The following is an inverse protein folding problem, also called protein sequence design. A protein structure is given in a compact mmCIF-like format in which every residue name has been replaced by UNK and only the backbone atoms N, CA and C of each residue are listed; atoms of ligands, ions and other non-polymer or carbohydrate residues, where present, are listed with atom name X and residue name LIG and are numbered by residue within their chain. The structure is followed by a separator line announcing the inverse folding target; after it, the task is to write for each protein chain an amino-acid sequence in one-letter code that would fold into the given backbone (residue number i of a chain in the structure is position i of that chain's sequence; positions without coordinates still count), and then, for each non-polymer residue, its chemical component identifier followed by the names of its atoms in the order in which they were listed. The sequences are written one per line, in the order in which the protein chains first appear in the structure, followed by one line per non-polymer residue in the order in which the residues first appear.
data_IF_315057498986
#
_entry.id   IF_315057498986
#
_cell.length_a   1.000
_cell.length_b   1.000
_cell.length_c   1.000
_cell.angle_alpha   90.00
_cell.angle_beta   90.00
_cell.angle_gamma   90.00
#
_symmetry.space_group_name_H-M   'P 1'
#
loop_
_entity.id
_entity.type
_entity.pdbx_description
1 polymer ?
#
# COMPACT_ATOMS: atom_id res chain seq x y z
N UNK A 1 -1.94 -20.94 -6.86
CA UNK A 1 -0.28 -20.92 -6.71
C UNK A 1 0.07 -20.01 -6.07
N UNK A 2 1.75 -20.03 -5.51
CA UNK A 2 2.36 -19.64 -4.52
C UNK A 2 3.49 -18.97 -5.06
N UNK A 3 3.63 -17.63 -4.65
CA UNK A 3 4.59 -16.75 -5.49
C UNK A 3 5.87 -16.44 -4.53
N UNK A 4 6.94 -16.06 -4.71
CA UNK A 4 7.90 -15.16 -3.95
C UNK A 4 8.44 -14.31 -4.43
N UNK A 5 9.32 -13.07 -4.29
CA UNK A 5 9.85 -11.89 -4.61
C UNK A 5 11.18 -11.72 -4.51
N UNK A 6 12.12 -11.32 -5.11
CA UNK A 6 12.99 -10.47 -4.16
C UNK A 6 13.03 -8.79 -5.16
N UNK A 7 13.28 -8.50 -4.16
CA UNK A 7 13.19 -7.03 -4.29
C UNK A 7 14.54 -6.08 -4.03
N UNK A 8 15.18 -5.38 -5.23
CA UNK A 8 16.19 -4.09 -4.79
C UNK A 8 15.51 -2.75 -5.21
N UNK A 9 16.00 -1.73 -4.16
CA UNK A 9 15.57 -0.24 -4.34
C UNK A 9 16.92 -0.22 -4.70
N UNK A 10 17.10 0.94 -6.04
CA UNK A 10 18.50 1.86 -6.57
C UNK A 10 18.65 2.64 -4.83
N UNK A 11 19.64 2.88 -4.69
CA UNK A 11 19.98 3.77 -3.70
C UNK A 11 19.96 5.16 -4.16
N UNK A 12 19.50 6.00 -3.54
CA UNK A 12 19.37 7.41 -3.91
C UNK A 12 20.73 7.70 -3.62
N UNK A 13 21.51 8.46 -4.22
CA UNK A 13 22.67 9.25 -3.88
C UNK A 13 22.78 10.65 -2.54
N UNK A 14 23.46 10.68 -1.68
CA UNK A 14 23.48 11.53 -0.64
C UNK A 14 23.82 12.89 -1.15
N UNK A 15 23.73 13.28 -2.44
CA UNK A 15 24.00 14.54 -2.82
C UNK A 15 22.46 15.06 -3.20
N UNK A 16 21.58 14.11 -4.01
CA UNK A 16 20.23 14.18 -4.18
C UNK A 16 19.41 14.26 -2.96
N UNK A 17 19.71 13.10 -1.92
CA UNK A 17 19.07 13.67 -0.87
C UNK A 17 18.99 15.24 -0.32
N UNK A 18 20.46 15.40 0.21
CA UNK A 18 20.79 16.74 0.19
C UNK A 18 20.26 17.96 -0.45
N UNK A 19 20.09 17.51 -1.98
CA UNK A 19 19.64 18.79 -2.50
C UNK A 19 18.24 18.61 -2.57
N UNK A 20 17.39 17.89 -2.52
CA UNK A 20 16.29 17.89 -1.73
C UNK A 20 15.88 18.63 -0.36
N UNK A 21 16.64 18.24 0.63
CA UNK A 21 16.44 18.93 1.73
C UNK A 21 16.62 20.39 1.40
N UNK A 22 17.24 20.96 0.76
CA UNK A 22 18.27 22.68 0.58
C UNK A 22 16.65 22.98 -0.01
N UNK A 23 16.74 22.59 -0.47
CA UNK A 23 15.07 22.66 -1.45
C UNK A 23 13.32 23.00 -0.60
N UNK A 24 13.35 22.32 0.55
CA UNK A 24 12.66 22.10 1.52
C UNK A 24 12.61 23.31 2.59
N UNK A 25 14.12 23.64 3.18
CA UNK A 25 14.59 24.80 3.84
C UNK A 25 14.57 25.88 2.86
N UNK A 26 14.48 25.59 1.55
CA UNK A 26 14.66 26.79 0.66
C UNK A 26 12.81 27.49 0.61
N UNK A 27 11.71 26.68 1.07
CA UNK A 27 10.59 27.02 0.58
C UNK A 27 10.07 27.34 2.15
N UNK A 28 10.57 26.77 3.18
CA UNK A 28 10.17 26.84 4.56
C UNK A 28 10.95 28.57 4.76
N UNK A 29 11.82 29.05 4.54
CA UNK A 29 12.58 29.91 4.97
C UNK A 29 11.39 31.34 3.94
N UNK A 30 11.22 30.89 3.02
CA UNK A 30 10.42 31.74 1.69
C UNK A 30 9.02 31.50 2.43
N UNK A 31 8.44 31.13 3.25
CA UNK A 31 7.32 31.22 3.86
C UNK A 31 7.49 31.80 5.33
N UNK A 32 8.69 32.05 5.93
CA UNK A 32 8.86 32.27 7.20
C UNK A 32 9.16 33.60 7.13
N UNK A 33 10.52 33.74 5.75
CA UNK A 33 11.16 35.37 5.63
C UNK A 33 10.26 36.29 4.78
N UNK A 34 9.51 35.41 3.83
CA UNK A 34 9.52 36.57 2.40
C UNK A 34 7.80 36.46 2.29
N UNK A 35 6.99 36.18 3.45
CA UNK A 35 5.19 35.96 3.26
C UNK A 35 4.98 34.89 2.10
N UNK A 36 5.95 34.22 2.07
CA UNK A 36 4.93 33.54 0.52
C UNK A 36 3.90 32.20 1.58
N UNK A 37 3.29 31.97 0.57
CA UNK A 37 2.05 31.19 0.61
C UNK A 37 2.64 29.65 1.02
N UNK A 38 2.65 29.14 2.24
CA UNK A 38 2.80 27.51 2.16
C UNK A 38 1.75 26.94 0.72
N UNK A 39 0.35 26.99 1.02
CA UNK A 39 -0.25 26.24 0.12
C UNK A 39 0.10 26.62 -1.53
N UNK A 40 0.38 27.38 -1.72
CA UNK A 40 1.32 27.76 -3.15
C UNK A 40 2.47 27.21 -3.18
N UNK A 41 3.22 26.85 -2.07
CA UNK A 41 4.31 25.89 -2.83
C UNK A 41 4.10 24.98 -2.40
N UNK A 42 2.80 23.96 -2.06
CA UNK A 42 1.89 22.74 -2.10
C UNK A 42 2.21 22.26 -3.02
N UNK A 43 1.21 23.10 -3.69
CA UNK A 43 0.29 23.47 -5.18
C UNK A 43 1.54 23.07 -6.04
N UNK A 44 2.28 23.92 -5.94
CA UNK A 44 3.68 23.75 -7.38
C UNK A 44 4.64 22.80 -7.19
N UNK A 45 4.79 22.59 -5.87
CA UNK A 45 6.29 21.87 -5.65
C UNK A 45 5.87 20.41 -5.51
N UNK A 46 4.81 20.03 -4.21
CA UNK A 46 4.87 18.87 -3.82
C UNK A 46 4.13 18.11 -4.51
N UNK A 47 5.25 16.45 -4.36
CA UNK A 47 4.67 15.39 -5.05
C UNK A 47 3.60 14.54 -4.49
N UNK A 48 2.98 15.05 -3.46
CA UNK A 48 1.65 14.12 -2.80
C UNK A 48 0.41 14.23 -3.67
N UNK A 49 0.30 13.28 -4.33
CA UNK A 49 -1.22 13.01 -5.62
C UNK A 49 -2.30 13.69 -4.27
N UNK A 50 -2.34 13.51 -2.96
CA UNK A 50 -3.65 13.33 -2.24
C UNK A 50 -4.19 14.37 -1.78
N UNK A 51 -3.19 16.03 -1.91
CA UNK A 51 -2.87 16.84 -1.02
C UNK A 51 -2.99 17.91 -1.95
N UNK A 52 -1.62 17.87 -3.11
CA UNK A 52 -1.21 18.81 -3.69
C UNK A 52 -2.16 19.60 -3.90
N UNK A 53 -3.08 19.24 -4.86
CA UNK A 53 -4.12 20.02 -5.66
C UNK A 53 -4.65 20.68 -4.50
N UNK A 54 -4.87 20.68 -3.39
CA UNK A 54 -5.58 21.19 -2.06
C UNK A 54 -4.70 22.27 -1.18
N UNK A 55 -3.24 22.44 -1.78
CA UNK A 55 -2.58 23.10 -0.95
C UNK A 55 -1.90 22.17 -0.20
N UNK A 56 -1.41 21.09 0.19
CA UNK A 56 -0.79 20.14 0.99
C UNK A 56 -1.98 19.59 1.88
N UNK A 57 -3.19 19.98 1.89
CA UNK A 57 -3.78 19.77 3.34
C UNK A 57 -4.42 18.78 3.98
N UNK A 58 -4.24 18.51 4.98
CA UNK A 58 -5.07 16.87 5.98
C UNK A 58 -5.18 17.77 7.03
N UNK A 59 -7.04 16.55 7.70
CA UNK A 59 -6.86 16.36 9.09
C UNK A 59 -6.35 15.51 9.46
N UNK A 60 -5.72 15.70 10.81
CA UNK A 60 -5.08 14.40 11.53
C UNK A 60 -6.13 14.15 12.55
N UNK A 61 -6.66 12.87 12.84
CA UNK A 61 -7.45 12.69 14.34
C UNK A 61 -5.98 12.04 15.60
N UNK A 62 -6.08 12.59 16.16
CA UNK A 62 -5.37 11.82 17.25
C UNK A 62 -5.52 10.42 17.95
N UNK A 63 -7.22 10.34 17.71
CA UNK A 63 -7.54 8.88 18.75
C UNK A 63 -7.47 7.80 17.27
N UNK A 64 -7.29 8.60 15.86
CA UNK A 64 -7.96 7.83 14.49
C UNK A 64 -6.83 7.76 13.61
N UNK A 65 -4.91 7.66 14.11
CA UNK A 65 -3.88 8.04 13.37
C UNK A 65 -3.86 7.50 11.57
N UNK A 66 -4.10 8.06 11.09
CA UNK A 66 -4.20 7.73 9.79
C UNK A 66 -2.42 7.83 8.85
N UNK A 67 -2.12 8.66 9.25
CA UNK A 67 -0.58 9.11 8.34
C UNK A 67 0.54 8.13 9.87
N UNK A 68 2.14 7.85 9.26
CA UNK A 68 2.92 7.59 9.53
C UNK A 68 3.51 8.36 10.78
N UNK A 69 4.45 7.04 11.99
CA UNK A 69 4.69 7.64 12.92
C UNK A 69 4.99 9.16 12.65
N UNK A 70 6.49 9.31 12.06
CA UNK A 70 7.53 10.45 12.10
C UNK A 70 6.41 10.97 11.57
N UNK A 71 5.67 11.43 10.49
CA UNK A 71 5.04 12.39 10.07
C UNK A 71 3.88 12.69 11.65
N UNK A 72 3.12 12.04 11.88
CA UNK A 72 2.47 12.20 13.38
C UNK A 72 3.34 13.07 14.45
N UNK A 73 4.54 12.48 14.88
CA UNK A 73 5.19 13.24 15.44
C UNK A 73 6.06 14.64 15.54
N UNK A 74 6.25 14.92 14.37
CA UNK A 74 6.46 16.46 13.39
C UNK A 74 5.55 17.05 13.70
N UNK A 75 4.28 16.72 12.89
CA UNK A 75 3.05 17.42 13.11
C UNK A 75 2.44 17.77 14.60
N UNK A 76 2.47 16.94 15.86
CA UNK A 76 1.90 17.07 16.67
C UNK A 76 2.41 17.76 18.02
N UNK A 77 4.09 18.09 17.47
CA UNK A 77 4.93 18.67 18.16
C UNK A 77 4.66 20.34 18.15
N UNK A 78 4.45 20.59 16.63
CA UNK A 78 4.17 22.52 16.51
C UNK A 78 3.46 23.19 16.70
N UNK A 79 3.12 24.12 16.99
CA UNK A 79 1.76 25.42 17.26
C UNK A 79 1.22 25.28 15.89
N UNK A 80 0.03 26.25 15.81
CA UNK A 80 -0.60 26.91 14.86
C UNK A 80 0.61 27.86 14.25
N UNK A 81 0.50 27.66 13.25
CA UNK A 81 1.65 28.71 11.75
C UNK A 81 2.95 28.06 12.14
N UNK A 82 3.57 27.53 12.92
CA UNK A 82 4.65 26.72 12.99
C UNK A 82 4.86 26.01 11.78
N UNK A 83 6.10 25.97 11.35
CA UNK A 83 6.60 25.09 10.56
C UNK A 83 8.03 24.17 10.81
N UNK A 84 7.90 22.55 10.40
CA UNK A 84 8.81 21.90 10.54
C UNK A 84 10.50 21.73 10.04
N UNK A 85 11.06 21.43 10.71
CA UNK A 85 12.22 21.41 9.76
C UNK A 85 12.14 20.30 8.84
N UNK A 86 12.59 20.01 7.46
CA UNK A 86 12.84 18.88 6.70
C UNK A 86 12.77 17.47 7.69
N UNK A 87 12.31 16.33 7.40
CA UNK A 87 12.18 15.02 7.72
C UNK A 87 11.79 14.36 7.52
N UNK A 88 12.48 13.01 6.83
CA UNK A 88 11.95 11.85 6.34
C UNK A 88 10.86 11.07 6.40
N UNK A 89 10.39 10.50 5.51
CA UNK A 89 9.59 9.38 5.98
C UNK A 89 9.48 7.97 4.87
N UNK A 90 9.12 6.93 5.17
CA UNK A 90 9.19 6.09 3.68
C UNK A 90 8.59 6.57 2.16
N UNK A 91 7.99 7.37 2.56
CA UNK A 91 7.12 8.46 1.12
C UNK A 91 8.20 9.39 0.38
N UNK A 92 9.34 9.73 1.49
CA UNK A 92 10.33 10.98 0.95
C UNK A 92 10.40 11.94 1.90
N UNK A 93 11.10 13.14 1.79
CA UNK A 93 11.15 14.37 2.55
C UNK A 93 10.26 15.67 2.68
N UNK A 94 9.72 15.73 3.87
CA UNK A 94 8.72 16.37 4.08
C UNK A 94 8.78 17.86 4.67
N UNK A 95 8.17 18.72 4.95
CA UNK A 95 7.98 19.83 5.95
C UNK A 95 6.75 19.93 5.77
N UNK A 96 6.20 20.17 7.16
CA UNK A 96 4.46 20.07 7.61
C UNK A 96 4.09 21.59 8.14
N UNK A 97 3.38 22.52 8.36
CA UNK A 97 2.80 23.48 9.01
C UNK A 97 1.06 22.93 9.69
N UNK A 98 1.33 23.76 10.99
CA UNK A 98 -0.43 23.46 11.86
C UNK A 98 -1.43 24.54 11.00
N UNK A 99 -2.06 25.07 10.08
CA UNK A 99 -3.38 25.49 10.19
C UNK A 99 -4.14 26.07 11.63
N UNK A 100 -4.25 24.76 12.38
CA UNK A 100 -5.38 24.58 13.07
C UNK A 100 -5.15 23.80 14.06
N UNK A 101 -5.13 23.53 15.90
CA UNK A 101 -5.92 22.70 16.20
C UNK A 101 -6.84 23.33 17.10
N UNK A 102 -7.83 21.98 17.12
CA UNK A 102 -9.25 21.68 17.20
C UNK A 102 -9.06 20.36 18.19
N UNK A 103 -9.03 21.17 19.41
CA UNK A 103 -8.98 19.44 20.30
C UNK A 103 -8.08 18.48 19.78
N UNK A 104 -8.82 17.01 19.23
CA UNK A 104 -8.06 16.21 18.90
C UNK A 104 -7.66 16.41 17.43
N UNK A 105 -8.55 16.82 16.88
CA UNK A 105 -7.84 17.38 15.40
C UNK A 105 -7.23 18.57 14.71
N UNK A 106 -6.58 18.65 14.39
CA UNK A 106 -5.07 19.40 13.63
C UNK A 106 -5.45 19.32 12.17
N UNK A 107 -5.59 20.27 12.01
CA UNK A 107 -5.94 20.43 10.39
C UNK A 107 -4.05 21.32 9.77
N UNK A 108 -3.57 20.32 8.54
CA UNK A 108 -1.82 20.45 8.51
C UNK A 108 -1.75 20.47 7.00
N UNK A 109 -0.31 21.20 6.62
CA UNK A 109 -0.47 21.24 5.28
C UNK A 109 0.69 20.81 5.23
N UNK A 110 1.28 19.76 4.11
CA UNK A 110 2.57 19.90 3.93
C UNK A 110 3.04 19.53 2.59
N UNK A 111 4.50 19.65 2.11
CA UNK A 111 5.34 19.64 1.11
C UNK A 111 5.74 18.60 1.11
N UNK A 112 5.48 17.46 0.21
CA UNK A 112 6.39 16.17 -0.01
C UNK A 112 7.26 16.19 -1.35
N UNK A 113 8.27 16.01 -0.89
CA UNK A 113 9.39 15.76 -1.95
C UNK A 113 10.07 14.78 -2.06
N UNK A 114 10.44 13.72 -3.25
CA UNK A 114 10.87 12.50 -3.42
C UNK A 114 12.13 12.54 -3.86
N UNK A 115 12.81 11.73 -3.36
CA UNK A 115 14.65 12.60 -4.15
C UNK A 115 14.48 11.24 -5.49
N UNK A 116 15.26 11.86 -6.79
CA UNK A 116 15.17 11.28 -7.69
C UNK A 116 16.31 9.88 -7.87
N UNK A 117 16.02 9.22 -8.15
CA UNK A 117 16.82 7.93 -8.23
C UNK A 117 17.70 8.32 -9.72
N UNK A 118 18.73 8.30 -9.61
CA UNK A 118 19.46 8.09 -11.10
C UNK A 118 19.81 6.75 -12.29
N UNK A 119 20.06 6.97 -13.66
CA UNK A 119 19.97 6.09 -13.96
C UNK A 119 21.15 5.01 -13.77
N UNK A 120 22.05 5.68 -13.26
CA UNK A 120 22.94 4.20 -12.99
C UNK A 120 22.71 3.69 -11.23
N UNK A 121 22.41 4.38 -10.79
CA UNK A 121 21.58 3.48 -9.88
C UNK A 121 20.43 2.43 -10.04
N UNK A 122 19.80 2.59 -10.83
CA UNK A 122 18.75 2.05 -11.43
C UNK A 122 19.50 1.04 -12.60
N UNK A 123 20.28 1.23 -13.10
CA UNK A 123 21.02 -0.10 -14.09
C UNK A 123 22.02 -1.01 -12.63
N UNK A 124 22.48 -0.37 -11.56
CA UNK A 124 23.22 -1.25 -10.57
C UNK A 124 22.09 -2.15 -10.31
N UNK A 125 21.25 -1.57 -9.75
CA UNK A 125 19.75 -2.39 -9.15
C UNK A 125 19.78 -3.50 -9.72
N UNK A 126 19.51 -3.09 -11.23
CA UNK A 126 18.80 -4.53 -12.29
C UNK A 126 20.25 -5.58 -12.60
N UNK A 127 21.45 -4.87 -12.68
CA UNK A 127 22.62 -5.60 -12.47
C UNK A 127 22.94 -6.37 -11.34
N UNK A 128 22.85 -5.69 -10.46
CA UNK A 128 22.16 -6.88 -9.24
C UNK A 128 21.48 -8.07 -8.96
N UNK A 129 20.23 -7.29 -9.19
CA UNK A 129 19.12 -8.62 -9.73
C UNK A 129 19.48 -9.80 -10.62
N UNK A 130 20.26 -8.95 -11.88
CA UNK A 130 20.40 -10.01 -12.34
C UNK A 130 21.35 -11.21 -12.19
N UNK A 131 22.62 -10.51 -11.46
CA UNK A 131 23.73 -11.78 -10.91
C UNK A 131 23.22 -13.00 -10.31
N UNK A 132 22.01 -11.81 -9.07
CA UNK A 132 21.39 -13.05 -7.86
C UNK A 132 20.59 -13.81 -8.78
N UNK A 133 19.76 -13.95 -10.01
CA UNK A 133 18.91 -14.18 -10.64
C UNK A 133 19.93 -15.65 -11.48
N UNK A 134 21.60 -15.18 -12.21
CA UNK A 134 22.20 -16.12 -12.41
C UNK A 134 22.45 -17.44 -11.34
N UNK A 135 22.76 -16.61 -10.21
CA UNK A 135 23.66 -17.85 -8.88
C UNK A 135 22.46 -18.65 -8.45
N UNK A 136 20.89 -17.69 -8.39
CA UNK A 136 20.13 -18.97 -8.33
C UNK A 136 19.74 -19.83 -9.21
N UNK A 137 20.19 -19.81 -10.50
CA UNK A 137 19.39 -20.88 -11.51
C UNK A 137 20.81 -21.70 -11.65
N UNK A 138 21.69 -21.29 -11.14
CA UNK A 138 23.20 -22.38 -10.91
C UNK A 138 23.56 -22.94 -9.62
N UNK A 139 22.13 -22.74 -8.82
CA UNK A 139 21.96 -23.80 -7.62
C UNK A 139 23.44 -23.07 -7.01
N UNK A 140 23.60 -21.70 -6.45
CA UNK A 140 24.79 -21.48 -5.82
C UNK A 140 24.20 -20.68 -4.35
N UNK A 141 22.80 -20.22 -4.88
CA UNK A 141 21.98 -19.90 -3.43
C UNK A 141 20.80 -20.56 -3.58
N UNK A 142 19.87 -20.79 -3.33
CA UNK A 142 18.43 -21.06 -2.87
C UNK A 142 18.04 -19.64 -3.15
N UNK A 143 16.63 -19.20 -3.78
CA UNK A 143 15.71 -18.02 -3.70
C UNK A 143 15.36 -17.78 -2.13
N UNK A 144 14.76 -18.53 -1.51
CA UNK A 144 14.82 -18.55 0.10
C UNK A 144 15.64 -17.61 0.55
N UNK A 145 17.04 -18.41 0.58
CA UNK A 145 18.28 -17.58 1.16
C UNK A 145 18.48 -16.29 0.64
N UNK A 146 18.46 -16.24 -0.80
CA UNK A 146 18.58 -14.83 -1.78
C UNK A 146 17.49 -14.00 -1.23
N UNK A 147 16.44 -14.33 -0.78
CA UNK A 147 15.64 -13.51 -0.69
C UNK A 147 15.68 -13.15 1.36
N UNK A 148 16.46 -14.07 1.94
CA UNK A 148 16.98 -13.37 3.46
C UNK A 148 17.77 -12.30 3.10
N UNK A 149 18.87 -12.87 2.42
CA UNK A 149 20.08 -11.87 2.48
C UNK A 149 19.90 -10.40 1.59
N UNK A 150 19.33 -10.60 0.23
CA UNK A 150 19.23 -9.40 -0.63
C UNK A 150 18.14 -8.42 -0.84
N UNK A 151 17.22 -9.00 -0.28
CA UNK A 151 15.72 -8.18 -0.75
C UNK A 151 15.66 -7.03 0.31
N UNK A 152 15.27 -6.34 -0.49
CA UNK A 152 15.01 -4.47 0.23
C UNK A 152 13.39 -5.10 0.57
N UNK A 153 12.59 -5.53 0.52
CA UNK A 153 11.02 -5.40 0.67
C UNK A 153 10.96 -6.68 2.07
N UNK A 154 11.16 -5.58 3.37
CA UNK A 154 11.02 -5.95 4.53
C UNK A 154 9.41 -7.51 4.68
N UNK A 155 8.74 -6.88 4.30
CA UNK A 155 7.52 -7.41 4.26
C UNK A 155 7.78 -8.99 4.08
N UNK A 156 8.47 -9.49 3.02
CA UNK A 156 8.15 -11.01 2.27
C UNK A 156 9.64 -11.13 2.70
N UNK A 157 10.79 -10.51 3.23
CA UNK A 157 12.14 -10.82 3.35
C UNK A 157 12.45 -11.70 4.63
N UNK A 158 11.45 -11.22 5.40
CA UNK A 158 11.44 -12.71 6.85
C UNK A 158 11.20 -13.74 6.38
N UNK A 159 10.50 -13.90 5.65
CA UNK A 159 9.34 -15.28 5.10
C UNK A 159 10.56 -15.91 3.87
N UNK A 160 11.58 -15.08 3.39
CA UNK A 160 12.36 -16.03 2.32
C UNK A 160 11.80 -15.36 0.83
N UNK A 161 11.05 -14.52 0.87
CA UNK A 161 10.44 -13.94 -0.53
C UNK A 161 8.99 -13.94 -0.37
N UNK A 162 8.27 -14.78 -0.03
CA UNK A 162 6.68 -15.60 -0.01
C UNK A 162 6.28 -14.29 -0.01
N UNK A 163 4.79 -14.65 -1.19
CA UNK A 163 4.01 -13.47 -0.58
C UNK A 163 3.36 -13.89 0.53
N UNK A 164 2.15 -12.73 0.50
CA UNK A 164 0.97 -13.51 1.39
C UNK A 164 0.06 -12.80 0.89
N UNK A 165 -1.04 -13.60 0.40
CA UNK A 165 -2.11 -13.04 -0.16
C UNK A 165 -3.10 -12.39 1.09
N UNK A 166 -3.60 -10.86 1.10
CA UNK A 166 -3.83 -10.05 2.00
C UNK A 166 -5.47 -10.50 2.50
N UNK A 167 -5.90 -10.84 1.20
CA UNK A 167 -7.90 -11.54 1.18
C UNK A 167 -7.60 -12.89 2.41
N UNK A 168 -6.66 -13.30 2.18
CA UNK A 168 -6.74 -14.98 3.25
C UNK A 168 -5.84 -15.12 4.20
N UNK A 169 -4.72 -13.92 3.95
CA UNK A 169 -3.84 -14.23 5.23
C UNK A 169 -2.87 -15.44 5.15
N UNK A 170 -2.69 -16.30 3.93
CA UNK A 170 -2.19 -17.46 3.43
C UNK A 170 -0.83 -17.11 2.30
N UNK A 171 -0.40 -18.11 1.25
CA UNK A 171 0.34 -18.11 0.42
C UNK A 171 0.00 -18.38 -0.53
N UNK A 172 -1.31 -18.57 -0.31
CA UNK A 172 -2.11 -19.04 -1.66
C UNK A 172 -2.62 -18.26 -2.88
N UNK A 173 -2.61 -17.88 -3.94
CA UNK A 173 -3.14 -17.21 -4.66
C UNK A 173 -3.97 -17.76 -6.02
N UNK A 174 -5.24 -17.95 -6.17
CA UNK A 174 -6.37 -17.38 -7.22
C UNK A 174 -5.56 -16.65 -8.23
N UNK A 175 -5.56 -17.45 -9.82
CA UNK A 175 -5.21 -16.79 -10.81
C UNK A 175 -6.02 -15.73 -10.82
N UNK A 176 -7.73 -16.00 -11.11
CA UNK A 176 -8.36 -15.28 -11.10
C UNK A 176 -9.06 -13.77 -10.31
N UNK A 177 -7.94 -13.65 -9.36
CA UNK A 177 -8.36 -12.98 -8.17
C UNK A 177 -6.82 -11.78 -7.69
N UNK A 178 -5.65 -12.43 -8.65
CA UNK A 178 -4.71 -11.44 -8.63
C UNK A 178 -4.72 -10.39 -9.46
N UNK A 179 -3.98 -9.55 -8.64
CA UNK A 179 -3.84 -8.25 -9.08
C UNK A 179 -2.83 -8.24 -10.87
N UNK A 180 -3.86 -7.54 -11.85
CA UNK A 180 -3.51 -8.01 -13.16
C UNK A 180 -2.11 -7.61 -13.39
N UNK A 181 -1.47 -7.03 -12.84
CA UNK A 181 0.26 -6.65 -13.54
C UNK A 181 0.80 -7.54 -12.53
N UNK A 182 0.57 -8.41 -11.86
CA UNK A 182 1.41 -9.38 -10.66
C UNK A 182 1.19 -10.82 -11.91
N UNK A 183 -0.40 -10.93 -12.06
CA UNK A 183 -1.05 -11.90 -13.26
C UNK A 183 -0.05 -12.00 -14.84
N UNK A 184 0.00 -10.82 -15.52
CA UNK A 184 0.53 -10.85 -16.34
C UNK A 184 2.40 -11.10 -16.43
N UNK A 185 3.01 -10.52 -14.88
CA UNK A 185 4.33 -10.92 -14.82
C UNK A 185 4.42 -12.84 -14.55
N UNK A 186 3.58 -13.15 -14.11
CA UNK A 186 3.49 -14.69 -13.40
C UNK A 186 2.91 -15.66 -14.70
N UNK A 187 1.86 -14.82 -15.52
CA UNK A 187 1.14 -15.92 -16.20
C UNK A 187 2.25 -16.80 -17.44
N UNK A 188 3.57 -15.83 -17.49
CA UNK A 188 4.58 -16.31 -18.79
C UNK A 188 5.74 -17.37 -18.08
N UNK A 189 5.67 -17.61 -16.79
CA UNK A 189 6.73 -18.24 -16.00
C UNK A 189 5.96 -19.81 -15.91
N UNK A 190 6.80 -20.88 -15.93
CA UNK A 190 7.04 -22.04 -15.53
C UNK A 190 7.18 -22.17 -13.79
N UNK A 191 6.82 -23.78 -13.17
CA UNK A 191 7.44 -23.67 -11.95
C UNK A 191 8.91 -23.68 -11.94
N UNK A 192 9.08 -22.55 -10.50
CA UNK A 192 10.46 -22.78 -10.19
C UNK A 192 11.08 -21.70 -11.15
N UNK A 193 10.46 -21.12 -12.68
CA UNK A 193 11.19 -20.13 -13.14
C UNK A 193 11.00 -19.24 -12.58
N UNK A 194 12.32 -18.31 -12.84
CA UNK A 194 12.79 -16.91 -11.88
C UNK A 194 12.15 -16.09 -13.31
N UNK A 195 11.65 -15.09 -13.05
CA UNK A 195 11.21 -13.48 -14.37
C UNK A 195 12.78 -13.24 -14.79
N UNK A 196 12.81 -11.84 -15.34
CA UNK A 196 13.99 -11.14 -15.72
C UNK A 196 13.43 -10.63 -14.81
N UNK A 197 14.61 -9.25 -14.33
CA UNK A 197 14.80 -7.88 -13.46
C UNK A 197 12.98 -7.36 -14.07
N UNK A 198 11.96 -7.02 -13.36
CA UNK A 198 10.84 -5.84 -13.41
C UNK A 198 11.55 -4.92 -12.64
N UNK A 199 10.94 -3.78 -13.29
CA UNK A 199 10.98 -2.31 -12.71
C UNK A 199 9.47 -2.18 -12.71
N UNK A 200 9.53 -1.71 -11.28
CA UNK A 200 7.95 -1.55 -10.65
C UNK A 200 8.40 -0.02 -10.62
N UNK A 201 6.62 0.80 -10.35
CA UNK A 201 6.91 2.34 -9.88
C UNK A 201 5.56 2.42 -9.04
N UNK A 202 6.24 2.90 -7.93
CA UNK A 202 5.10 3.34 -6.94
C UNK A 202 4.20 4.67 -7.39
N UNK A 203 2.61 4.76 -6.80
CA UNK A 203 2.11 6.11 -7.09
C UNK A 203 3.00 7.27 -6.92
N UNK A 204 3.81 6.86 -6.05
CA UNK A 204 4.70 8.50 -5.48
C UNK A 204 6.07 9.07 -6.45
N UNK A 205 6.43 7.79 -7.58
CA UNK A 205 7.13 8.10 -7.94
C UNK A 205 8.60 6.97 -7.87
N UNK A 206 8.44 6.36 -6.25
CA UNK A 206 9.58 5.28 -6.21
C UNK A 206 9.65 4.11 -7.47
N UNK A 207 11.08 4.09 -7.46
CA UNK A 207 11.32 3.12 -8.77
C UNK A 207 11.91 1.89 -7.96
N UNK A 208 11.63 -0.01 -8.21
CA UNK A 208 12.48 -0.72 -7.69
C UNK A 208 12.30 -1.85 -8.82
N UNK A 209 13.27 -2.86 -8.24
CA UNK A 209 13.61 -3.90 -9.41
C UNK A 209 13.26 -4.96 -8.82
N UNK A 210 12.42 -6.01 -9.16
CA UNK A 210 11.80 -7.41 -8.40
C UNK A 210 12.13 -8.25 -9.59
N UNK A 211 12.40 -9.77 -8.80
CA UNK A 211 12.38 -10.50 -9.73
C UNK A 211 11.54 -11.57 -9.03
N UNK A 212 10.49 -12.28 -9.76
CA UNK A 212 9.70 -13.38 -9.61
C UNK A 212 10.02 -14.80 -9.38
N UNK A 213 9.54 -15.52 -8.76
CA UNK A 213 9.45 -16.58 -8.67
C UNK A 213 7.77 -17.40 -8.83
N UNK A 214 7.45 -18.32 -9.09
CA UNK A 214 6.72 -19.53 -8.96
C UNK A 214 7.07 -20.59 -8.37
N UNK A 215 6.33 -20.33 -7.37
CA UNK A 215 7.01 -21.43 -5.70
C UNK A 215 6.53 -22.91 -6.36
N UNK A 216 5.09 -22.81 -6.24
CA UNK A 216 4.20 -24.37 -6.57
C UNK A 216 2.89 -23.31 -7.24
N UNK A 217 3.12 -24.83 -8.29
CA UNK A 217 1.35 -24.37 -9.10
C UNK A 217 0.63 -25.65 -8.79
N UNK A 218 -0.44 -25.20 -7.92
CA UNK A 218 -1.82 -26.43 -7.81
C UNK A 218 -2.46 -26.71 -8.70
N UNK A 219 -2.54 -27.68 -9.06
CA UNK A 219 -4.01 -28.15 -10.10
C UNK A 219 -5.32 -27.99 -9.63
N UNK A 220 -6.14 -28.07 -10.72
CA UNK A 220 -7.51 -27.79 -9.94
C UNK A 220 -8.09 -29.27 -9.40
N UNK A 221 -8.50 -29.33 -8.15
CA UNK A 221 -8.99 -29.95 -7.16
C UNK A 221 -10.04 -30.14 -6.23
N UNK A 222 -10.94 -31.18 -6.01
CA UNK A 222 -12.15 -30.88 -4.85
C UNK A 222 -11.03 -30.35 -3.49
N UNK A 223 -11.88 -29.51 -2.97
CA UNK A 223 -11.17 -28.76 -1.65
C UNK A 223 -11.16 -29.66 -0.86
N UNK A 224 -9.97 -29.90 -0.05
CA UNK A 224 -9.93 -30.46 1.35
C UNK A 224 -9.65 -29.94 2.49
N UNK A 225 -9.82 -30.35 3.75
CA UNK A 225 -9.37 -29.92 4.84
C UNK A 225 -7.78 -29.62 5.29
N UNK A 226 -7.18 -30.19 4.52
CA UNK A 226 -5.69 -30.43 4.57
C UNK A 226 -5.12 -28.94 3.73
N UNK A 227 -5.23 -29.13 2.84
CA UNK A 227 -5.05 -28.17 2.04
C UNK A 227 -5.61 -26.82 1.44
N UNK A 228 -7.35 -26.98 2.05
CA UNK A 228 -7.61 -26.01 1.98
C UNK A 228 -8.36 -24.97 2.86
N UNK A 229 -8.20 -25.68 3.71
CA UNK A 229 -8.68 -25.54 5.20
C UNK A 229 -8.91 -23.57 5.51
N UNK A 230 -8.13 -22.66 5.17
CA UNK A 230 -8.06 -21.25 4.99
C UNK A 230 -9.43 -21.02 4.07
N UNK A 231 -9.56 -21.61 3.13
CA UNK A 231 -10.40 -21.31 2.13
C UNK A 231 -11.65 -22.00 2.34
N UNK A 232 -11.87 -22.60 2.67
CA UNK A 232 -12.58 -23.74 3.64
C UNK A 232 -13.50 -23.08 4.31
N UNK A 233 -12.53 -22.22 5.71
CA UNK A 233 -13.15 -21.30 6.50
C UNK A 233 -13.49 -19.92 6.27
N UNK A 234 -12.99 -19.14 5.65
CA UNK A 234 -13.35 -18.13 4.66
C UNK A 234 -15.40 -18.36 4.20
N UNK A 235 -14.62 -19.53 3.40
CA UNK A 235 -16.82 -19.72 2.79
C UNK A 235 -17.24 -20.12 3.95
N UNK A 236 -17.28 -20.84 5.08
CA UNK A 236 -18.27 -21.22 5.58
C UNK A 236 -18.59 -20.18 6.99
N UNK A 237 -17.75 -19.01 7.19
CA UNK A 237 -17.57 -17.62 7.97
C UNK A 237 -18.64 -17.07 6.92
N UNK A 238 -18.75 -16.72 5.36
CA UNK A 238 -19.10 -15.99 5.02
C UNK A 238 -20.70 -16.80 4.81
N UNK A 239 -20.67 -17.72 5.11
CA UNK A 239 -22.38 -18.66 5.15
C UNK A 239 -23.32 -18.10 6.27
N UNK A 240 -22.36 -18.15 7.13
CA UNK A 240 -22.55 -17.93 8.69
C UNK A 240 -23.45 -16.38 8.61
N UNK A 241 -22.48 -15.49 7.98
CA UNK A 241 -22.42 -13.84 8.12
C UNK A 241 -24.24 -13.74 7.59
N UNK A 242 -23.92 -14.35 6.61
CA UNK A 242 -25.15 -13.98 5.50
C UNK A 242 -26.43 -14.82 6.31
N UNK A 243 -26.71 -16.11 6.59
CA UNK A 243 -27.52 -16.63 7.30
C UNK A 243 -27.66 -15.81 8.56
N UNK A 244 -26.63 -15.02 9.36
CA UNK A 244 -27.00 -14.34 10.75
C UNK A 244 -27.57 -13.35 10.39
N UNK A 245 -27.29 -12.56 8.92
CA UNK A 245 -27.76 -11.46 9.08
C UNK A 245 -29.32 -11.56 8.33
N UNK A 246 -29.50 -12.83 7.29
CA UNK A 246 -30.88 -12.77 6.86
C UNK A 246 -31.65 -13.24 8.20
N UNK A 247 -31.22 -13.68 9.10
CA UNK A 247 -32.07 -14.51 10.49
C UNK A 247 -32.32 -13.05 11.19
N UNK A 248 -31.45 -12.17 11.53
CA UNK A 248 -31.47 -10.79 12.32
C UNK A 248 -32.29 -10.16 11.35
N UNK A 249 -32.36 -10.10 10.10
CA UNK A 249 -33.33 -8.80 9.16
C UNK A 249 -34.96 -9.15 9.39
N UNK A 250 -34.93 -10.41 9.02
CA UNK A 250 -36.29 -11.21 9.44
C UNK A 250 -37.28 -11.10 10.87
N UNK A 251 -36.15 -11.17 12.23
CA UNK A 251 -36.96 -10.64 13.29
C UNK A 251 -36.85 -9.68 13.63
N UNK A 252 -35.84 -8.31 12.83
CA UNK A 252 -36.17 -6.77 12.79
C UNK A 252 -37.25 -6.46 12.01
N UNK A 253 -37.83 -6.98 10.54
CA UNK A 253 -38.99 -7.24 9.75
C UNK A 253 -40.26 -7.31 10.98
N UNK A 254 -40.32 -7.72 11.53
CA UNK A 254 -41.31 -8.61 12.26
C UNK A 254 -41.32 -7.45 13.67
N UNK A 255 -40.77 -7.04 14.26
CA UNK A 255 -40.60 -5.67 15.61
C UNK A 255 -40.62 -4.80 14.61
N UNK A 256 -40.25 -4.16 13.64
CA UNK A 256 -40.07 -3.42 13.10
C UNK A 256 -41.37 -2.74 12.56
N UNK A 257 -42.46 -1.28 12.80
CA UNK A 257 -42.98 -0.88 11.65
C UNK A 257 -42.52 -0.28 10.46
N UNK A 258 -43.44 -0.97 9.39
CA UNK A 258 -42.99 -1.03 8.36
C UNK A 258 -44.05 -0.01 7.29
N UNK A 259 -43.89 0.77 6.34
CA UNK A 259 -44.58 1.31 5.17
C UNK A 259 -44.20 1.03 4.28
N UNK A 260 -44.37 0.63 2.96
CA UNK A 260 -44.74 0.57 1.65
C UNK A 260 -45.27 1.31 1.31
N UNK A 261 -45.09 1.91 0.00
CA UNK A 261 -45.96 2.78 -0.40
C UNK A 261 -46.73 2.10 -1.32
N UNK A 262 -47.65 2.41 -1.98
CA UNK A 262 -48.55 1.62 -2.86
C UNK A 262 -48.01 1.32 -4.25
N UNK A 263 -46.98 2.26 -4.80
CA UNK A 263 -46.47 2.01 -6.08
C UNK A 263 -45.17 0.94 -5.94
N UNK A 264 -44.44 0.55 -4.69
CA UNK A 264 -43.41 -0.07 -4.40
C UNK A 264 -44.07 -1.51 -3.47
N UNK A 265 -45.59 -1.87 -3.76
CA UNK A 265 -46.26 -3.24 -3.19
C UNK A 265 -45.92 -4.04 -3.94
N UNK A 266 -45.82 -4.11 -5.09
CA UNK A 266 -45.74 -5.05 -6.26
C UNK A 266 -44.33 -4.92 -6.93
N UNK A 267 -43.30 -5.09 -5.82
CA UNK A 267 -41.64 -5.20 -5.92
C UNK A 267 -41.22 -6.46 -5.36
N UNK A 268 -41.08 -7.47 -5.87
CA UNK A 268 -40.15 -8.63 -5.62
C UNK A 268 -38.94 -8.29 -4.72
N UNK A 269 -39.42 -8.07 -3.46
CA UNK A 269 -38.27 -7.74 -2.08
C UNK A 269 -37.81 -9.22 -2.02
N UNK A 270 -36.75 -9.04 -1.99
CA UNK A 270 -35.48 -10.32 -0.90
C UNK A 270 -35.92 -11.06 0.54
N UNK A 271 -36.98 -9.89 1.23
CA UNK A 271 -37.36 -10.11 2.22
C UNK A 271 -38.59 -10.02 2.34
N UNK A 272 -39.57 -10.77 3.36
CA UNK A 272 -41.13 -10.61 3.06
C UNK A 272 -41.15 -9.41 3.89
N UNK A 273 -41.36 -7.82 3.56
CA UNK A 273 -41.73 -6.61 3.93
C UNK A 273 -42.55 -6.45 4.43
N UNK A 274 -43.82 -6.93 3.75
CA UNK A 274 -45.16 -7.14 3.98
C UNK A 274 -45.64 -8.12 4.83
N UNK A 275 -45.75 -7.03 6.30
CA UNK A 275 -46.60 -8.04 6.97
C UNK A 275 -47.71 -8.72 7.31
N UNK A 276 -48.16 -9.55 6.79
CA UNK A 276 -49.82 -10.50 6.73
C UNK A 276 -50.37 -9.81 7.64
#
# INVERSE_FOLDING_TARGET
LEVSQIVIEPLVSLSEEKRVVEQLETMRNDVLENGSSFSSKAILYSQDPGSRSRGGRYTLDRKRPQMVKEFREQAYRLQEGEISQPFKTDFGWHIVTVDKIRGRLIDVRHVLLVPTVSNVALGDAQNKLKLLRKRIQDNEISFKDAALEFSDDQLTRANGGVLINPSTGDTRFELTKLDPQLYNQILKLEDKQISQPILEEDRSGNKKYKIIMVSNRFDEHVADYQSDYSKIKELALKEKQLKTINDWMSEKIMETYITLNKENQLCDFASNWQKN
#
